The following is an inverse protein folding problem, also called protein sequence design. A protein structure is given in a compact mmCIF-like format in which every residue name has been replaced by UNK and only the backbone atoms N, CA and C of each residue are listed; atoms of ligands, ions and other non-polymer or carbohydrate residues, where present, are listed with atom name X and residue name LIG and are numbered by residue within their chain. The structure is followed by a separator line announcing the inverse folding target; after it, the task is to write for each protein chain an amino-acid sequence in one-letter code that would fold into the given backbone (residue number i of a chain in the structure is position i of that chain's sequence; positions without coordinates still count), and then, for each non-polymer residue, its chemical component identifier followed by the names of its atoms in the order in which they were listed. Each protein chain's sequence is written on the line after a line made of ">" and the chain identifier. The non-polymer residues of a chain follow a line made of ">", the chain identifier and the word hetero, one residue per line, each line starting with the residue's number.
data_IF_638835187983
#
_entry.id   IF_638835187983
#
_cell.length_a   1.000
_cell.length_b   1.000
_cell.length_c   1.000
_cell.angle_alpha   90.00
_cell.angle_beta   90.00
_cell.angle_gamma   90.00
#
_symmetry.space_group_name_H-M   'P 1'
#
loop_
_entity.id
_entity.type
_entity.pdbx_description
1 polymer ?
#
# COMPACT_ATOMS: atom_id res chain seq x y z
N UNK A 1 35.16 -43.24 -87.52
CA UNK A 1 35.66 -44.20 -88.93
C UNK A 1 36.10 -43.04 -89.69
N UNK A 2 37.38 -43.27 -90.63
CA UNK A 2 37.70 -42.14 -91.55
C UNK A 2 37.45 -42.65 -92.69
N UNK A 3 37.54 -41.98 -93.99
CA UNK A 3 36.76 -41.97 -95.22
C UNK A 3 37.78 -41.19 -95.88
N UNK A 4 38.09 -41.34 -97.08
CA UNK A 4 38.69 -41.02 -98.27
C UNK A 4 37.67 -39.79 -99.09
N UNK A 5 37.88 -39.13 -100.36
CA UNK A 5 37.42 -38.32 -100.98
C UNK A 5 35.96 -39.26 -102.23
N UNK A 6 36.66 -40.57 -102.23
CA UNK A 6 35.83 -41.30 -103.14
C UNK A 6 34.94 -42.13 -102.07
N UNK A 7 34.71 -41.79 -100.62
CA UNK A 7 33.63 -42.06 -99.59
C UNK A 7 33.96 -44.11 -99.24
N UNK A 8 35.40 -43.99 -99.29
CA UNK A 8 35.56 -45.08 -99.28
C UNK A 8 36.33 -45.67 -97.79
N UNK A 9 36.09 -46.22 -97.11
CA UNK A 9 36.19 -46.37 -95.32
C UNK A 9 37.91 -47.04 -95.54
N UNK A 10 38.66 -46.18 -95.06
CA UNK A 10 40.23 -46.32 -94.32
C UNK A 10 40.21 -46.96 -93.53
N UNK A 11 39.61 -46.61 -92.28
CA UNK A 11 39.58 -47.12 -91.13
C UNK A 11 38.07 -47.26 -90.33
N UNK A 12 37.87 -48.27 -89.53
CA UNK A 12 36.85 -48.11 -89.15
C UNK A 12 37.23 -48.34 -87.03
N UNK A 13 36.43 -47.66 -85.94
CA UNK A 13 36.60 -48.04 -85.17
C UNK A 13 35.10 -48.15 -84.53
N UNK A 14 33.87 -47.73 -85.52
CA UNK A 14 32.49 -48.15 -85.08
C UNK A 14 32.14 -49.45 -85.51
N UNK A 15 30.94 -49.90 -85.12
CA UNK A 15 30.24 -51.07 -85.04
C UNK A 15 29.92 -50.87 -86.80
N UNK A 16 30.32 -52.07 -87.84
CA UNK A 16 29.23 -52.54 -89.03
C UNK A 16 27.91 -51.81 -88.98
N UNK A 17 26.76 -51.54 -88.29
CA UNK A 17 26.05 -51.26 -88.34
C UNK A 17 25.44 -49.99 -87.96
N UNK A 18 26.82 -48.97 -87.36
CA UNK A 18 26.69 -47.43 -87.73
C UNK A 18 27.32 -47.29 -88.59
N UNK A 19 28.13 -47.71 -89.55
CA UNK A 19 28.87 -47.38 -90.56
C UNK A 19 27.90 -47.81 -92.16
N UNK A 20 27.10 -48.77 -92.31
CA UNK A 20 26.09 -48.84 -93.19
C UNK A 20 25.12 -47.54 -92.80
N UNK A 21 24.44 -47.71 -91.95
CA UNK A 21 23.87 -46.66 -91.27
C UNK A 21 24.49 -44.88 -91.81
N UNK A 22 25.33 -45.06 -91.69
CA UNK A 22 25.66 -43.40 -92.36
C UNK A 22 26.54 -43.31 -93.38
N UNK A 23 26.66 -44.39 -94.29
CA UNK A 23 26.76 -44.58 -95.99
C UNK A 23 25.67 -43.56 -96.54
N UNK A 24 24.72 -43.59 -96.39
CA UNK A 24 23.13 -42.66 -96.75
C UNK A 24 23.22 -41.47 -96.19
N UNK A 25 24.03 -41.09 -95.48
CA UNK A 25 24.44 -39.50 -95.03
C UNK A 25 25.11 -38.71 -95.61
N UNK A 26 24.45 -37.56 -96.73
CA UNK A 26 25.54 -36.90 -97.33
C UNK A 26 26.61 -35.56 -95.66
N UNK A 27 27.76 -36.14 -95.89
CA UNK A 27 28.48 -35.73 -95.41
C UNK A 27 29.15 -34.69 -95.58
N UNK A 28 28.69 -33.53 -94.99
CA UNK A 28 28.89 -32.22 -95.56
C UNK A 28 30.12 -31.78 -94.96
N UNK A 29 31.10 -31.07 -95.55
CA UNK A 29 32.61 -30.62 -95.40
C UNK A 29 32.70 -29.93 -93.87
N UNK A 30 33.79 -30.60 -92.97
CA UNK A 30 33.84 -30.18 -91.36
C UNK A 30 32.45 -29.46 -90.67
N UNK A 31 31.95 -30.07 -89.97
CA UNK A 31 30.82 -29.68 -88.82
C UNK A 31 30.22 -30.71 -87.83
N UNK A 32 29.47 -29.93 -87.23
CA UNK A 32 28.62 -30.65 -86.31
C UNK A 32 27.19 -30.34 -86.27
N UNK A 33 26.63 -31.85 -86.46
CA UNK A 33 24.99 -32.03 -86.64
C UNK A 33 24.41 -32.76 -85.96
N UNK A 34 23.35 -32.56 -85.31
CA UNK A 34 22.37 -33.75 -85.25
C UNK A 34 21.65 -34.52 -86.20
N UNK A 35 22.26 -35.81 -86.27
CA UNK A 35 21.14 -36.87 -87.66
C UNK A 35 20.37 -37.76 -86.94
N UNK A 36 19.08 -37.86 -87.27
CA UNK A 36 18.15 -39.12 -86.83
C UNK A 36 18.46 -40.00 -87.67
N UNK A 37 18.86 -41.37 -87.09
CA UNK A 37 19.08 -42.29 -87.77
C UNK A 37 18.51 -43.31 -87.05
N UNK A 38 17.59 -43.64 -88.05
CA UNK A 38 15.27 -44.76 -87.47
C UNK A 38 15.15 -43.79 -86.20
N UNK A 39 14.70 -44.37 -84.91
CA UNK A 39 14.75 -43.95 -83.83
C UNK A 39 15.33 -43.55 -82.64
N UNK A 40 16.58 -43.18 -83.31
CA UNK A 40 17.84 -42.63 -82.26
C UNK A 40 18.60 -41.33 -83.15
N UNK A 41 19.07 -40.68 -82.27
CA UNK A 41 19.83 -39.22 -82.19
C UNK A 41 20.95 -39.33 -82.31
N UNK A 42 21.89 -39.15 -83.03
CA UNK A 42 23.43 -39.44 -83.19
C UNK A 42 23.68 -37.76 -83.29
N UNK A 43 24.70 -37.55 -82.61
CA UNK A 43 25.66 -36.28 -83.12
C UNK A 43 26.97 -36.86 -83.94
N UNK A 44 27.46 -35.93 -85.16
CA UNK A 44 27.81 -36.03 -86.31
C UNK A 44 28.96 -34.98 -86.57
N UNK A 45 29.73 -35.86 -85.83
CA UNK A 45 31.60 -34.48 -86.30
C UNK A 45 32.24 -34.96 -87.17
N UNK A 46 32.57 -34.52 -88.30
CA UNK A 46 32.88 -34.49 -89.24
C UNK A 46 34.61 -33.01 -89.69
N UNK A 47 35.53 -33.96 -88.96
CA UNK A 47 36.76 -33.15 -89.31
C UNK A 47 37.59 -33.18 -90.80
N UNK A 48 37.96 -32.38 -91.79
CA UNK A 48 38.60 -32.95 -93.29
C UNK A 48 39.86 -33.08 -93.02
N UNK A 49 41.01 -33.84 -93.28
CA UNK A 49 42.61 -33.74 -92.99
C UNK A 49 43.07 -33.38 -94.35
N UNK A 50 43.53 -32.01 -93.92
CA UNK A 50 44.10 -31.55 -95.32
C UNK A 50 44.69 -32.08 -96.32
N UNK A 51 46.11 -33.06 -95.54
CA UNK A 51 47.17 -33.59 -95.77
C UNK A 51 47.14 -34.46 -96.62
N UNK A 52 45.96 -35.38 -96.33
CA UNK A 52 45.70 -36.63 -96.39
C UNK A 52 44.27 -36.82 -97.59
N UNK A 53 43.73 -35.67 -97.62
CA UNK A 53 42.52 -35.78 -98.41
C UNK A 53 41.01 -37.25 -97.55
N UNK A 54 41.43 -36.60 -96.47
CA UNK A 54 40.77 -38.14 -95.34
C UNK A 54 39.69 -37.18 -94.76
N UNK A 55 38.46 -37.95 -94.71
CA UNK A 55 37.56 -36.84 -93.57
C UNK A 55 37.31 -37.96 -92.35
N UNK A 56 37.42 -37.61 -91.01
CA UNK A 56 37.50 -37.95 -89.93
C UNK A 56 35.68 -37.89 -89.59
N UNK A 57 34.93 -38.99 -89.42
CA UNK A 57 33.47 -38.47 -88.74
C UNK A 57 33.80 -39.36 -87.52
N UNK A 58 33.23 -38.27 -86.31
CA UNK A 58 32.91 -39.24 -85.19
C UNK A 58 31.23 -39.29 -85.03
N UNK A 59 30.96 -40.03 -84.36
CA UNK A 59 29.40 -40.56 -84.07
C UNK A 59 29.18 -40.71 -82.72
N UNK A 60 28.61 -40.01 -82.75
CA UNK A 60 28.36 -40.42 -80.62
C UNK A 60 26.47 -40.21 -80.20
N UNK A 61 26.27 -41.58 -79.64
CA UNK A 61 24.84 -41.14 -79.32
C UNK A 61 24.18 -40.59 -78.85
N UNK A 62 23.58 -39.63 -78.78
CA UNK A 62 22.73 -38.39 -78.24
C UNK A 62 22.28 -38.95 -76.79
N UNK A 63 21.31 -40.21 -76.97
CA UNK A 63 21.48 -40.99 -75.91
C UNK A 63 21.89 -41.51 -75.18
N UNK A 64 23.16 -41.79 -75.49
CA UNK A 64 24.21 -41.72 -74.42
C UNK A 64 24.85 -41.40 -73.57
N UNK A 65 24.86 -39.96 -74.40
CA UNK A 65 25.55 -39.02 -74.25
C UNK A 65 24.47 -38.14 -72.32
N UNK A 66 23.16 -37.86 -73.33
CA UNK A 66 22.28 -37.85 -72.14
C UNK A 66 21.65 -38.77 -70.71
N UNK A 67 22.59 -39.96 -71.50
CA UNK A 67 21.61 -40.69 -69.92
C UNK A 67 22.51 -40.75 -69.11
N UNK A 68 23.99 -40.74 -68.72
CA UNK A 68 24.02 -39.85 -67.84
C UNK A 68 23.58 -38.85 -67.09
N UNK A 69 23.70 -37.20 -67.90
CA UNK A 69 22.80 -36.17 -67.17
C UNK A 69 21.72 -36.59 -67.11
N UNK A 70 20.58 -37.37 -67.81
CA UNK A 70 19.21 -37.51 -67.08
C UNK A 70 19.45 -38.43 -65.70
N UNK A 71 20.67 -39.60 -65.48
CA UNK A 71 20.49 -40.41 -64.35
C UNK A 71 21.24 -39.29 -63.43
N UNK A 72 21.75 -38.25 -63.49
CA UNK A 72 22.78 -37.39 -62.34
C UNK A 72 20.55 -36.30 -62.03
N UNK A 73 20.16 -35.96 -63.27
CA UNK A 73 19.22 -34.93 -62.68
C UNK A 73 18.27 -35.91 -62.01
N UNK A 74 17.81 -37.14 -62.11
CA UNK A 74 16.56 -38.03 -61.20
C UNK A 74 17.19 -38.20 -60.27
N UNK A 75 18.40 -38.06 -59.73
CA UNK A 75 19.55 -38.55 -58.63
C UNK A 75 19.36 -37.17 -57.98
N UNK A 76 19.34 -36.18 -58.68
CA UNK A 76 19.33 -34.52 -57.79
C UNK A 76 18.14 -34.48 -57.42
N UNK A 77 17.26 -34.69 -58.51
CA UNK A 77 15.66 -34.41 -57.66
C UNK A 77 14.90 -35.62 -57.05
N UNK A 78 15.28 -36.74 -56.82
CA UNK A 78 15.46 -37.18 -55.58
C UNK A 78 15.98 -37.15 -53.86
N UNK A 79 17.18 -36.37 -54.29
CA UNK A 79 18.11 -35.81 -53.28
C UNK A 79 16.87 -34.75 -52.41
N UNK A 80 16.68 -33.40 -53.42
CA UNK A 80 16.22 -32.68 -53.42
C UNK A 80 14.65 -32.68 -52.70
N UNK A 81 14.14 -33.56 -53.39
CA UNK A 81 12.56 -34.06 -52.88
C UNK A 81 12.69 -34.35 -51.85
N UNK A 82 13.54 -35.43 -50.70
CA UNK A 82 13.65 -36.14 -49.74
C UNK A 82 14.26 -35.02 -49.12
N UNK A 83 15.28 -34.05 -48.95
CA UNK A 83 15.58 -32.98 -48.28
C UNK A 83 14.55 -32.23 -48.05
N UNK A 84 14.03 -31.87 -48.82
CA UNK A 84 12.43 -30.90 -48.61
C UNK A 84 11.68 -31.77 -48.03
N UNK A 85 11.39 -32.92 -47.68
CA UNK A 85 10.77 -33.84 -46.87
C UNK A 85 11.04 -33.72 -45.48
N UNK A 86 12.14 -34.07 -45.45
CA UNK A 86 12.94 -33.77 -43.74
C UNK A 86 13.26 -32.44 -43.12
N UNK A 87 13.10 -30.96 -44.24
CA UNK A 87 13.02 -30.18 -43.41
C UNK A 87 11.70 -29.88 -43.32
N UNK A 88 10.99 -30.29 -44.04
CA UNK A 88 9.30 -29.76 -43.49
C UNK A 88 9.00 -30.77 -41.88
N UNK A 89 9.73 -32.24 -42.11
CA UNK A 89 9.19 -33.08 -40.99
C UNK A 89 10.06 -32.44 -39.59
N UNK A 90 11.35 -32.12 -39.84
CA UNK A 90 12.08 -30.70 -38.97
C UNK A 90 11.01 -29.87 -38.19
N UNK A 91 10.57 -29.24 -39.40
CA UNK A 91 9.96 -27.59 -38.68
C UNK A 91 8.21 -28.27 -38.18
N UNK A 92 8.17 -29.43 -38.51
CA UNK A 92 6.50 -29.56 -37.67
C UNK A 92 7.07 -30.49 -35.99
N UNK A 93 7.76 -31.12 -36.27
CA UNK A 93 8.11 -31.38 -34.62
C UNK A 93 9.15 -30.08 -34.53
N UNK A 94 9.82 -29.37 -34.73
CA UNK A 94 10.07 -27.92 -33.86
C UNK A 94 8.80 -27.30 -33.82
N UNK A 95 7.73 -27.13 -34.43
CA UNK A 95 6.95 -26.19 -33.94
C UNK A 95 5.36 -26.42 -33.07
N UNK A 96 5.44 -28.21 -33.20
CA UNK A 96 5.16 -28.48 -32.08
C UNK A 96 5.32 -28.87 -30.39
N UNK A 97 7.01 -29.13 -30.66
CA UNK A 97 7.72 -29.35 -29.52
C UNK A 97 7.94 -28.07 -28.49
N UNK A 98 8.02 -27.05 -29.32
CA UNK A 98 8.93 -25.76 -28.84
C UNK A 98 7.84 -24.68 -28.80
N UNK A 99 7.09 -24.31 -30.42
CA UNK A 99 6.44 -23.10 -30.33
C UNK A 99 5.24 -22.98 -29.40
N UNK A 100 4.77 -24.21 -30.45
CA UNK A 100 3.38 -24.85 -29.38
C UNK A 100 2.90 -24.45 -27.96
N UNK A 101 4.15 -25.04 -27.19
CA UNK A 101 4.17 -24.75 -25.68
C UNK A 101 4.66 -23.38 -25.17
N UNK A 102 5.34 -22.76 -26.08
CA UNK A 102 5.69 -21.74 -25.61
C UNK A 102 4.27 -20.76 -25.48
N UNK A 103 3.83 -20.57 -26.47
CA UNK A 103 2.86 -19.73 -27.28
C UNK A 103 1.37 -19.92 -26.27
N UNK A 104 1.45 -21.12 -25.29
CA UNK A 104 0.54 -21.65 -24.11
C UNK A 104 1.05 -20.88 -23.08
N UNK A 105 2.47 -20.79 -22.55
CA UNK A 105 2.41 -19.86 -21.00
C UNK A 105 2.57 -18.42 -21.90
N UNK A 106 2.69 -17.90 -22.84
CA UNK A 106 2.21 -16.25 -23.02
C UNK A 106 0.76 -16.08 -23.21
N UNK A 107 0.21 -16.99 -23.24
CA UNK A 107 -1.49 -17.31 -23.03
C UNK A 107 -1.86 -17.42 -22.16
N UNK A 108 -1.19 -18.19 -21.24
CA UNK A 108 -1.50 -18.10 -19.91
C UNK A 108 -0.81 -16.42 -18.76
N UNK A 109 0.77 -16.07 -19.22
CA UNK A 109 0.98 -14.81 -19.05
C UNK A 109 -0.23 -13.61 -19.04
N UNK A 110 -0.86 -13.68 -20.68
CA UNK A 110 -1.73 -12.37 -20.65
C UNK A 110 -3.14 -12.61 -19.72
N UNK A 111 -3.73 -14.11 -19.55
CA UNK A 111 -4.41 -13.95 -18.61
C UNK A 111 -4.34 -13.86 -17.12
N UNK A 112 -2.98 -13.88 -16.63
CA UNK A 112 -2.63 -13.42 -15.25
C UNK A 112 -2.10 -12.27 -15.04
N UNK A 113 -2.16 -11.06 -16.08
CA UNK A 113 -1.98 -9.63 -16.55
C UNK A 113 -3.26 -9.39 -16.32
N UNK A 114 -4.70 -10.34 -17.20
CA UNK A 114 -6.08 -9.56 -16.63
C UNK A 114 -6.45 -9.76 -15.30
N UNK A 115 -6.11 -10.43 -14.48
CA UNK A 115 -6.08 -10.42 -12.66
C UNK A 115 -6.91 -12.78 -12.54
N UNK A 116 -6.78 -12.98 -13.34
CA UNK A 116 -6.60 -14.17 -13.63
C UNK A 116 -5.61 -15.15 -12.97
N UNK A 117 -5.55 -15.16 -11.99
CA UNK A 117 -4.52 -16.17 -11.34
C UNK A 117 -4.79 -17.46 -10.82
N UNK A 118 -6.26 -18.07 -11.28
CA UNK A 118 -6.31 -19.20 -11.08
C UNK A 118 -6.20 -20.39 -12.64
N UNK A 119 -4.51 -19.85 -13.29
CA UNK A 119 -4.35 -20.47 -14.28
C UNK A 119 -3.08 -21.15 -13.99
N UNK A 120 -2.99 -22.56 -14.39
CA UNK A 120 -2.01 -23.01 -14.51
C UNK A 120 -1.11 -24.12 -16.06
N UNK A 121 0.58 -23.87 -15.91
CA UNK A 121 0.69 -24.53 -17.20
C UNK A 121 1.09 -26.13 -16.68
N UNK A 122 0.29 -27.10 -17.26
CA UNK A 122 0.44 -28.55 -17.32
C UNK A 122 1.65 -28.95 -18.54
N UNK A 123 2.53 -29.20 -17.95
CA UNK A 123 3.43 -30.19 -19.06
C UNK A 123 4.00 -31.41 -18.14
N UNK A 124 4.36 -32.81 -18.90
CA UNK A 124 5.16 -33.66 -18.46
C UNK A 124 6.69 -33.55 -18.58
N UNK A 125 7.35 -32.30 -19.37
CA UNK A 125 8.16 -32.55 -19.90
C UNK A 125 9.30 -32.08 -18.60
N UNK A 126 10.47 -32.90 -18.97
CA UNK A 126 11.86 -32.57 -18.38
C UNK A 126 12.67 -31.96 -18.87
N UNK A 127 12.87 -30.73 -20.02
CA UNK A 127 13.76 -29.86 -20.48
C UNK A 127 13.00 -28.41 -19.74
N UNK A 128 13.65 -27.52 -20.55
CA UNK A 128 13.77 -26.31 -20.50
C UNK A 128 12.32 -25.51 -20.63
N UNK A 129 11.35 -25.64 -21.72
CA UNK A 129 10.32 -25.37 -20.98
C UNK A 129 9.36 -26.20 -20.29
N UNK A 130 9.54 -27.39 -19.37
CA UNK A 130 9.61 -27.90 -18.30
C UNK A 130 9.63 -26.84 -17.05
N UNK A 131 10.88 -26.61 -17.14
CA UNK A 131 11.15 -25.64 -16.44
C UNK A 131 10.76 -24.20 -16.23
N UNK A 132 10.28 -23.57 -17.51
CA UNK A 132 9.94 -22.13 -17.54
C UNK A 132 8.53 -22.50 -17.16
N UNK A 133 7.56 -23.34 -17.29
CA UNK A 133 5.99 -23.58 -16.96
C UNK A 133 6.21 -23.82 -15.45
N UNK A 134 7.28 -24.49 -14.63
CA UNK A 134 7.08 -24.63 -13.18
C UNK A 134 7.95 -23.54 -12.36
N UNK A 135 8.62 -22.80 -12.80
CA UNK A 135 8.85 -21.36 -12.67
C UNK A 135 7.57 -20.61 -12.68
N UNK A 136 7.22 -20.39 -13.79
CA UNK A 136 5.24 -19.84 -13.90
C UNK A 136 4.55 -20.32 -13.24
N UNK A 137 4.38 -21.41 -12.72
CA UNK A 137 3.34 -22.24 -11.56
C UNK A 137 3.79 -21.25 -10.36
N UNK A 138 4.99 -21.31 -9.65
CA UNK A 138 5.76 -20.76 -8.36
C UNK A 138 5.26 -19.53 -8.45
N UNK A 139 5.67 -18.50 -9.16
CA UNK A 139 5.18 -17.26 -9.48
C UNK A 139 3.88 -17.09 -9.49
N UNK A 140 2.84 -17.92 -10.18
CA UNK A 140 1.43 -17.32 -9.73
C UNK A 140 1.04 -17.62 -8.48
N UNK A 141 2.03 -18.84 -7.76
CA UNK A 141 0.99 -19.34 -6.42
C UNK A 141 1.70 -18.06 -5.54
N UNK A 142 3.11 -17.63 -5.76
CA UNK A 142 3.63 -16.64 -5.01
C UNK A 142 2.69 -15.47 -4.75
N UNK A 143 2.16 -15.08 -6.19
CA UNK A 143 0.96 -14.15 -6.32
C UNK A 143 -0.60 -13.93 -5.57
N UNK A 144 -0.62 -15.68 -5.28
CA UNK A 144 -2.05 -15.57 -4.96
C UNK A 144 -1.52 -15.42 -3.31
N UNK A 145 -0.61 -16.11 -2.82
CA UNK A 145 -0.22 -15.90 -1.04
C UNK A 145 -0.33 -14.70 -0.95
N UNK A 146 0.61 -13.95 -1.97
CA UNK A 146 0.86 -11.99 -1.23
C UNK A 146 -0.62 -11.90 -1.35
N UNK A 147 -1.37 -11.68 -2.33
CA UNK A 147 -2.58 -10.89 -2.23
C UNK A 147 -3.73 -11.94 -1.08
N UNK A 148 -3.89 -13.08 -0.02
CA UNK A 148 -4.30 -13.82 0.67
C UNK A 148 -3.84 -13.34 1.36
N UNK A 149 -2.65 -13.05 2.07
CA UNK A 149 -1.98 -12.19 2.85
C UNK A 149 -2.16 -10.40 3.19
N UNK A 150 -1.87 -10.03 2.12
CA UNK A 150 -2.25 -8.43 2.04
C UNK A 150 -3.99 -8.08 2.32
N UNK A 151 -5.08 -9.36 1.89
CA UNK A 151 -5.89 -9.53 2.31
C UNK A 151 -6.50 -9.36 3.84
N UNK A 152 -5.41 -10.40 4.62
CA UNK A 152 -5.78 -10.11 6.06
C UNK A 152 -5.55 -9.06 6.49
N UNK A 153 -4.32 -8.91 6.25
CA UNK A 153 -3.93 -7.75 6.99
C UNK A 153 -4.50 -6.46 6.43
N UNK A 154 -4.78 -6.00 5.40
CA UNK A 154 -5.75 -5.49 5.56
C UNK A 154 -7.38 -5.12 6.26
N UNK A 155 -7.66 -6.88 6.64
CA UNK A 155 -8.94 -6.40 7.31
C UNK A 155 -8.31 -6.18 8.84
N UNK A 156 -7.00 -6.77 9.33
CA UNK A 156 -6.40 -7.15 10.77
C UNK A 156 -6.65 -5.19 10.78
N UNK A 157 -6.15 -4.51 10.33
CA UNK A 157 -5.51 -3.08 9.58
C UNK A 157 -7.03 -2.34 10.19
N UNK A 158 -8.09 -2.12 9.16
CA UNK A 158 -9.27 -2.05 9.42
C UNK A 158 -10.12 -2.22 10.56
N UNK A 159 -10.28 -3.59 11.17
CA UNK A 159 -10.60 -4.11 12.51
C UNK A 159 -10.20 -3.29 13.70
N UNK A 160 -8.68 -2.74 13.54
CA UNK A 160 -8.18 -2.02 14.42
C UNK A 160 -8.09 -0.61 14.49
N UNK A 161 -8.37 0.14 13.30
CA UNK A 161 -8.89 1.60 13.33
C UNK A 161 -10.12 1.44 13.86
N UNK A 162 -11.11 0.66 13.09
CA UNK A 162 -12.60 0.30 13.98
C UNK A 162 -12.66 0.41 15.24
N UNK A 163 -11.83 -0.55 16.35
CA UNK A 163 -11.74 -0.33 17.57
C UNK A 163 -10.99 1.02 17.87
N UNK A 164 -9.86 1.38 17.87
CA UNK A 164 -9.49 2.65 17.86
C UNK A 164 -10.73 3.92 18.12
N UNK A 165 -11.38 3.79 16.81
CA UNK A 165 -12.52 4.93 16.64
C UNK A 165 -13.44 4.43 17.44
N UNK A 166 -13.78 3.69 17.84
CA UNK A 166 -14.96 2.92 18.89
C UNK A 166 -14.33 3.49 20.45
N UNK A 167 -13.05 2.93 20.77
CA UNK A 167 -12.22 3.88 21.78
C UNK A 167 -12.64 5.14 21.95
N UNK A 168 -12.06 6.18 20.68
CA UNK A 168 -12.07 7.39 21.01
C UNK A 168 -13.56 7.92 21.48
N UNK A 169 -14.41 6.88 20.28
CA UNK A 169 -16.19 7.60 20.96
C UNK A 169 -16.22 7.55 22.28
N UNK A 170 -15.94 6.25 22.92
CA UNK A 170 -16.17 5.52 24.22
C UNK A 170 -15.59 6.73 25.04
N UNK A 171 -14.10 7.00 25.27
CA UNK A 171 -13.71 8.53 25.65
C UNK A 171 -14.22 10.06 25.60
N UNK A 172 -14.67 10.27 24.26
CA UNK A 172 -15.40 11.41 24.43
C UNK A 172 -16.97 11.58 24.71
N UNK A 173 -17.61 10.02 24.60
CA UNK A 173 -18.31 9.76 25.12
C UNK A 173 -19.00 9.90 27.16
N UNK A 174 -17.38 9.22 27.67
CA UNK A 174 -17.21 9.11 29.02
C UNK A 174 -17.03 10.27 29.92
N UNK A 175 -16.29 11.39 28.94
CA UNK A 175 -16.08 13.08 29.49
C UNK A 175 -17.34 13.76 29.80
N UNK A 176 -18.17 13.70 29.21
CA UNK A 176 -19.40 14.31 29.21
C UNK A 176 -19.94 12.92 30.73
N UNK A 177 -19.60 14.09 32.23
CA UNK A 177 -20.68 12.95 32.90
C UNK A 177 -22.34 12.79 32.64
N UNK A 178 -22.99 11.91 32.43
CA UNK A 178 -24.11 12.11 32.06
C UNK A 178 -25.20 12.42 33.08
N UNK A 179 -24.53 11.99 34.78
CA UNK A 179 -25.14 12.07 35.27
C UNK A 179 -25.02 13.73 35.61
N UNK A 180 -24.26 14.83 35.22
CA UNK A 180 -23.81 15.96 35.75
C UNK A 180 -24.87 16.39 34.69
N UNK A 181 -25.05 16.24 33.50
CA UNK A 181 -26.25 16.81 32.39
C UNK A 181 -27.64 16.46 32.77
N UNK A 182 -28.19 15.71 33.10
CA UNK A 182 -29.23 14.92 33.44
C UNK A 182 -29.50 15.74 34.85
N UNK A 183 -28.94 15.71 35.90
CA UNK A 183 -29.17 16.59 36.91
C UNK A 183 -29.46 18.03 36.54
N UNK A 184 -28.65 18.68 35.61
CA UNK A 184 -28.78 20.35 35.16
C UNK A 184 -29.69 20.56 34.62
N UNK A 185 -30.61 19.87 33.60
CA UNK A 185 -31.58 19.87 32.44
C UNK A 185 -32.97 19.94 33.90
N UNK A 186 -32.97 18.77 34.56
CA UNK A 186 -33.68 18.37 35.88
C UNK A 186 -33.88 19.95 36.75
N UNK A 187 -32.56 20.31 36.68
CA UNK A 187 -32.52 21.96 38.12
C UNK A 187 -33.23 22.87 37.11
N UNK A 188 -32.95 23.01 35.83
CA UNK A 188 -33.87 24.21 34.88
C UNK A 188 -34.95 23.60 34.40
N UNK A 189 -35.26 22.42 34.51
CA UNK A 189 -37.08 22.04 34.51
C UNK A 189 -37.70 22.59 35.59
N UNK A 190 -37.18 21.92 36.61
CA UNK A 190 -37.52 22.72 37.55
C UNK A 190 -37.60 24.48 37.93
N UNK A 191 -36.83 24.82 37.61
CA UNK A 191 -36.68 26.92 37.86
C UNK A 191 -37.95 27.52 36.94
N UNK A 192 -38.10 26.52 35.62
CA UNK A 192 -38.84 27.20 34.74
C UNK A 192 -40.82 26.66 35.51
N UNK A 193 -40.75 25.46 35.88
CA UNK A 193 -42.02 25.28 36.56
C UNK A 193 -42.77 26.18 37.46
N UNK A 194 -40.96 26.32 38.40
CA UNK A 194 -40.97 27.66 39.46
C UNK A 194 -41.25 29.08 38.87
N UNK A 195 -41.22 29.07 37.70
CA UNK A 195 -41.28 30.48 37.35
C UNK A 195 -40.17 31.57 37.37
N UNK A 196 -38.67 30.68 37.64
CA UNK A 196 -37.76 31.45 38.06
C UNK A 196 -37.30 31.22 36.71
N UNK A 197 -37.53 31.98 35.67
CA UNK A 197 -37.01 32.46 34.00
C UNK A 197 -35.79 32.42 33.73
N UNK A 198 -35.58 33.70 34.31
CA UNK A 198 -33.81 34.60 34.04
C UNK A 198 -32.80 33.43 34.85
N UNK A 199 -33.13 32.67 35.75
CA UNK A 199 -32.27 31.62 36.53
C UNK A 199 -32.32 30.84 35.49
N UNK A 200 -33.76 30.04 34.92
CA UNK A 200 -33.45 29.22 33.56
C UNK A 200 -32.53 29.06 32.45
N UNK A 201 -32.97 30.31 32.24
CA UNK A 201 -31.92 31.00 30.41
C UNK A 201 -30.20 31.58 31.18
N UNK A 202 -30.11 31.78 31.99
CA UNK A 202 -28.59 32.08 32.28
C UNK A 202 -28.20 30.36 32.59
N UNK A 203 -28.62 29.67 33.23
CA UNK A 203 -27.90 27.96 33.06
C UNK A 203 -28.24 27.31 32.30
N UNK A 204 -28.83 27.49 31.44
CA UNK A 204 -29.12 27.04 29.57
C UNK A 204 -27.57 27.84 28.80
N UNK A 205 -27.65 28.78 29.19
CA UNK A 205 -26.38 29.70 28.25
C UNK A 205 -24.95 29.05 28.77
N UNK A 206 -25.19 28.89 30.37
CA UNK A 206 -23.59 27.92 30.88
C UNK A 206 -23.80 26.91 30.23
N UNK A 207 -24.27 26.11 30.17
CA UNK A 207 -24.48 24.90 29.78
C UNK A 207 -24.34 24.68 28.31
N UNK A 208 -24.57 25.68 27.64
CA UNK A 208 -23.93 25.48 26.00
C UNK A 208 -22.77 26.02 25.89
N UNK A 209 -22.54 26.92 27.43
CA UNK A 209 -20.71 27.14 26.98
C UNK A 209 -19.70 26.06 27.10
N UNK A 210 -19.86 25.26 28.04
CA UNK A 210 -19.68 24.50 28.82
C UNK A 210 -19.45 23.16 27.64
N UNK A 211 -20.67 23.08 26.82
CA UNK A 211 -20.82 21.70 25.97
C UNK A 211 -19.92 22.52 24.56
N UNK A 212 -19.95 23.85 24.27
CA UNK A 212 -18.89 24.00 23.54
C UNK A 212 -17.83 24.35 23.10
N UNK A 213 -16.90 24.76 24.82
CA UNK A 213 -15.75 24.22 25.50
C UNK A 213 -15.59 23.03 25.04
N UNK A 214 -16.20 21.43 25.29
CA UNK A 214 -15.52 20.28 25.36
C UNK A 214 -15.21 20.14 23.60
N UNK A 215 -15.64 20.50 23.04
CA UNK A 215 -15.53 19.82 21.14
C UNK A 215 -13.90 20.95 21.32
N UNK A 216 -12.94 21.42 22.17
CA UNK A 216 -11.55 21.33 22.12
C UNK A 216 -10.80 21.26 23.20
N UNK A 217 -11.06 19.82 23.38
CA UNK A 217 -10.34 19.27 24.40
C UNK A 217 -8.70 18.86 24.32
N UNK A 218 -7.99 18.68 23.33
CA UNK A 218 -7.35 17.95 22.75
C UNK A 218 -6.33 19.46 21.91
N UNK A 219 -6.73 20.69 22.49
CA UNK A 219 -5.84 22.20 22.01
C UNK A 219 -5.66 22.95 22.87
N UNK A 220 -4.78 23.78 22.88
CA UNK A 220 -4.30 24.69 23.45
C UNK A 220 -5.51 26.12 23.44
N UNK A 221 -5.76 26.23 24.35
CA UNK A 221 -6.97 27.39 24.78
C UNK A 221 -6.37 28.44 25.79
N UNK A 222 -6.51 29.69 25.40
CA UNK A 222 -6.64 31.02 26.30
C UNK A 222 -7.01 30.56 27.58
N UNK A 223 -6.64 31.30 28.73
CA UNK A 223 -6.25 30.87 30.16
C UNK A 223 -7.62 31.54 30.60
N UNK A 224 -8.37 32.45 30.01
CA UNK A 224 -9.30 33.35 29.94
C UNK A 224 -10.40 32.39 29.38
N UNK A 225 -10.58 31.58 28.27
CA UNK A 225 -11.64 30.67 27.93
C UNK A 225 -11.40 29.38 28.76
N UNK A 226 -10.47 28.91 29.44
CA UNK A 226 -10.74 28.21 31.05
C UNK A 226 -11.75 28.13 31.66
N UNK A 227 -10.93 29.76 32.41
CA UNK A 227 -11.52 30.62 33.13
C UNK A 227 -13.08 30.86 32.94
N UNK A 228 -13.56 30.77 31.78
CA UNK A 228 -14.86 31.49 31.72
C UNK A 228 -15.93 29.91 31.68
N UNK A 229 -15.07 28.56 31.23
CA UNK A 229 -15.81 27.55 31.26
C UNK A 229 -16.20 26.89 32.86
N UNK A 230 -14.67 27.40 33.55
CA UNK A 230 -14.86 27.32 35.34
C UNK A 230 -15.65 28.02 35.70
N UNK A 231 -16.54 29.69 35.46
CA UNK A 231 -17.34 29.96 35.60
C UNK A 231 -18.99 29.62 35.53
N UNK A 232 -18.88 29.07 34.30
CA UNK A 232 -20.12 28.49 33.69
C UNK A 232 -20.52 26.78 34.27
N UNK A 233 -19.37 26.22 34.52
CA UNK A 233 -19.59 25.24 35.83
C UNK A 233 -19.92 25.11 36.92
N UNK A 234 -19.05 26.23 37.71
CA UNK A 234 -19.26 26.74 39.08
C UNK A 234 -20.89 27.50 39.09
N UNK A 235 -20.85 28.08 37.99
CA UNK A 235 -22.16 28.56 38.26
C UNK A 235 -23.56 27.67 38.23
N UNK A 236 -23.51 27.09 37.43
CA UNK A 236 -24.35 25.82 37.33
C UNK A 236 -24.62 25.01 38.54
N UNK A 237 -23.32 24.36 39.42
CA UNK A 237 -23.33 23.94 40.74
C UNK A 237 -23.98 24.73 41.78
N UNK A 238 -23.54 26.05 42.05
CA UNK A 238 -23.79 26.76 42.49
C UNK A 238 -25.44 27.22 42.31
N UNK A 239 -26.57 27.22 41.54
CA UNK A 239 -28.07 27.27 41.44
C UNK A 239 -28.03 25.99 41.66
N UNK A 240 -27.31 24.73 41.46
CA UNK A 240 -28.10 23.50 42.06
C UNK A 240 -27.75 23.20 43.55
N UNK A 241 -26.95 23.91 44.11
CA UNK A 241 -26.54 23.72 45.98
C UNK A 241 -27.06 24.59 46.26
N UNK A 242 -27.22 25.91 45.55
CA UNK A 242 -28.06 27.05 46.38
C UNK A 242 -26.84 27.94 47.29
N UNK A 243 -27.27 28.15 48.41
CA UNK A 243 -26.68 28.98 49.73
C UNK A 243 -25.47 27.49 50.13
N UNK A 244 -25.36 26.35 49.55
CA UNK A 244 -24.42 25.61 50.10
C UNK A 244 -23.22 25.53 49.01
N UNK A 245 -22.94 26.02 47.87
CA UNK A 245 -21.63 26.60 47.60
C UNK A 245 -21.51 27.47 46.92
N UNK A 246 -20.30 28.44 47.40
CA UNK A 246 -20.11 29.95 47.05
C UNK A 246 -19.14 29.51 46.16
N UNK A 247 -18.70 30.25 45.39
CA UNK A 247 -17.08 29.97 44.69
C UNK A 247 -16.39 31.71 44.27
N UNK A 248 -15.54 32.08 43.91
CA UNK A 248 -14.61 32.93 43.62
C UNK A 248 -13.55 32.68 42.43
N UNK A 249 -13.53 33.35 41.43
CA UNK A 249 -12.37 33.31 40.51
C UNK A 249 -11.50 34.31 40.78
N UNK A 250 -10.13 34.10 41.03
CA UNK A 250 -9.58 35.16 40.45
C UNK A 250 -8.23 34.87 39.13
N UNK A 251 -8.02 35.46 38.44
CA UNK A 251 -7.42 35.72 37.39
C UNK A 251 -6.58 36.96 36.89
N UNK A 252 -5.09 36.64 37.25
CA UNK A 252 -4.28 38.00 36.90
C UNK A 252 -4.45 38.51 35.38
N UNK A 253 -4.78 40.02 35.53
CA UNK A 253 -4.72 40.25 33.79
C UNK A 253 -3.60 39.95 32.98
N UNK A 254 -2.03 39.62 33.59
CA UNK A 254 -0.80 39.20 32.77
C UNK A 254 -1.57 37.56 31.94
N UNK A 255 -2.30 36.74 32.43
CA UNK A 255 -2.13 35.40 32.31
C UNK A 255 -3.47 35.02 31.25
N UNK A 256 -4.25 36.16 31.50
CA UNK A 256 -5.41 36.05 30.21
C UNK A 256 -5.30 35.60 28.91
N UNK A 257 -4.58 36.49 28.18
CA UNK A 257 -3.95 35.84 27.23
C UNK A 257 -2.93 34.83 26.63
N UNK A 258 -2.34 33.91 28.07
CA UNK A 258 -1.57 32.86 27.68
C UNK A 258 -2.22 31.57 27.30
N UNK A 259 -1.95 30.73 26.75
CA UNK A 259 -2.14 29.29 26.36
C UNK A 259 -1.49 28.41 27.38
N UNK A 260 -2.91 27.00 27.40
CA UNK A 260 -2.75 26.44 28.54
C UNK A 260 -3.39 25.41 27.52
N UNK A 261 -3.28 24.05 28.08
CA UNK A 261 -3.85 22.74 27.51
C UNK A 261 -5.32 22.86 27.86
N UNK A 262 -6.18 22.89 27.29
CA UNK A 262 -7.69 22.58 27.61
C UNK A 262 -8.03 21.69 28.85
N UNK A 263 -9.19 21.99 29.65
CA UNK A 263 -9.30 21.17 30.46
C UNK A 263 -8.48 20.70 31.73
N UNK A 264 -7.84 21.37 31.65
CA UNK A 264 -6.33 21.00 32.88
C UNK A 264 -7.03 21.87 34.26
N UNK A 265 -7.84 22.99 34.41
CA UNK A 265 -8.47 23.07 35.77
C UNK A 265 -9.89 22.48 36.17
N UNK A 266 -10.75 21.80 35.21
CA UNK A 266 -11.81 21.79 35.16
C UNK A 266 -11.95 20.24 36.17
N UNK A 267 -10.89 19.26 35.63
CA UNK A 267 -10.91 18.34 36.86
C UNK A 267 -10.81 18.47 37.97
N UNK A 268 -9.96 19.76 38.36
CA UNK A 268 -9.95 19.76 39.83
C UNK A 268 -10.79 20.40 40.27
N UNK A 269 -11.52 21.02 40.00
CA UNK A 269 -12.67 22.05 40.26
C UNK A 269 -13.85 20.92 40.21
N UNK A 270 -14.18 20.13 39.83
CA UNK A 270 -14.90 19.01 39.77
C UNK A 270 -14.68 18.26 40.93
N UNK A 271 -13.39 17.79 41.64
CA UNK A 271 -12.74 17.12 42.47
C UNK A 271 -13.09 18.01 43.78
N UNK A 272 -13.03 19.45 43.67
CA UNK A 272 -13.65 20.30 44.58
C UNK A 272 -14.84 20.32 44.92
N UNK A 273 -15.49 20.17 44.09
CA UNK A 273 -17.61 20.57 44.24
C UNK A 273 -17.71 18.64 45.01
N UNK A 274 -17.85 18.04 44.07
CA UNK A 274 -17.73 16.54 44.81
C UNK A 274 -17.69 16.59 45.96
N UNK A 275 -15.88 16.74 46.58
CA UNK A 275 -15.74 16.44 48.10
C UNK A 275 -15.98 17.27 48.76
N UNK A 276 -15.95 18.64 48.14
CA UNK A 276 -16.48 19.59 49.21
C UNK A 276 -18.22 19.65 49.32
N UNK A 277 -18.66 19.54 48.61
CA UNK A 277 -20.43 19.79 48.80
C UNK A 277 -21.14 19.11 48.58
N UNK A 278 -20.75 18.01 47.74
CA UNK A 278 -21.58 16.59 47.41
C UNK A 278 -22.02 15.58 48.76
N UNK A 279 -20.77 15.76 49.45
CA UNK A 279 -20.25 14.54 50.55
C UNK A 279 -20.66 15.25 52.32
N UNK A 280 -21.39 16.55 51.96
CA UNK A 280 -21.44 17.43 53.09
C UNK A 280 -22.52 18.21 53.52
N UNK A 281 -23.17 18.39 54.46
CA UNK A 281 -24.44 19.45 54.45
C UNK A 281 -23.85 20.75 54.48
N UNK A 282 -22.12 20.97 55.09
CA UNK A 282 -21.69 22.19 55.32
C UNK A 282 -21.86 23.47 53.84
N UNK A 283 -22.06 24.84 54.34
CA UNK A 283 -21.42 25.25 53.26
C UNK A 283 -19.98 25.24 52.79
N UNK A 284 -19.83 25.56 51.48
CA UNK A 284 -18.05 25.09 50.75
C UNK A 284 -18.31 26.00 49.99
N UNK A 285 -16.64 27.05 50.50
CA UNK A 285 -16.29 27.95 49.56
C UNK A 285 -14.87 27.28 48.54
N UNK A 286 -15.49 27.51 47.15
CA UNK A 286 -14.54 26.97 46.21
C UNK A 286 -13.39 28.26 45.79
N UNK A 287 -12.46 28.23 45.85
CA UNK A 287 -11.77 29.46 45.37
C UNK A 287 -10.49 28.91 44.01
N UNK A 288 -10.54 29.43 43.06
CA UNK A 288 -10.20 28.96 41.94
C UNK A 288 -9.10 30.74 41.71
N UNK A 289 -7.64 30.41 41.73
CA UNK A 289 -6.68 31.84 41.60
C UNK A 289 -5.85 31.50 40.14
N UNK A 290 -5.41 32.06 39.34
CA UNK A 290 -4.40 32.27 38.65
C UNK A 290 -3.57 33.11 38.58
N UNK A 291 -2.26 33.40 38.39
CA UNK A 291 -1.37 34.67 39.09
C UNK A 291 0.47 33.67 38.31
N UNK A 292 0.45 34.74 37.66
CA UNK A 292 2.32 35.08 37.57
C UNK A 292 3.13 35.04 38.25
N UNK A 293 4.03 33.99 38.85
CA UNK A 293 5.14 33.95 39.53
C UNK A 293 6.85 34.03 39.02
N UNK A 294 7.59 34.37 39.31
CA UNK A 294 9.10 34.22 38.90
C UNK A 294 9.32 33.22 37.27
N UNK A 295 8.23 33.89 36.67
CA UNK A 295 8.15 33.42 35.45
C UNK A 295 7.83 32.23 34.88
N UNK A 296 6.54 31.51 36.16
CA UNK A 296 5.98 30.38 36.02
C UNK A 296 4.36 30.84 36.07
N UNK A 297 3.56 30.10 35.42
CA UNK A 297 2.13 30.39 35.59
C UNK A 297 1.11 29.31 36.68
N UNK A 298 0.61 29.63 37.99
CA UNK A 298 0.35 29.14 39.04
C UNK A 298 -1.42 29.26 39.17
N UNK A 299 -1.59 28.26 38.96
CA UNK A 299 -3.23 27.95 39.42
C UNK A 299 -3.79 27.06 40.48
N UNK A 300 -4.26 27.68 41.09
CA UNK A 300 -4.92 27.28 42.76
C UNK A 300 -5.86 27.15 43.13
N UNK A 301 -6.56 25.48 42.92
CA UNK A 301 -8.03 25.40 43.68
C UNK A 301 -7.77 25.43 44.68
N UNK A 302 -8.85 25.86 45.49
CA UNK A 302 -8.84 25.20 47.03
C UNK A 302 -10.47 25.44 47.07
N UNK A 303 -10.80 24.68 48.06
CA UNK A 303 -12.32 23.90 48.87
C UNK A 303 -11.95 24.32 50.72
N UNK A 304 -12.67 24.29 51.31
CA UNK A 304 -12.66 24.56 52.67
C UNK A 304 -13.59 22.90 52.89
N UNK A 305 -13.52 22.57 52.47
CA UNK A 305 -15.07 20.93 52.53
C UNK A 305 -14.00 19.84 53.53
N UNK A 306 -14.22 18.69 53.63
CA UNK A 306 -13.76 17.88 54.49
C UNK A 306 -12.15 17.91 54.49
N UNK A 307 -11.64 17.82 53.29
CA UNK A 307 -10.05 17.95 53.44
C UNK A 307 -9.80 15.79 53.28
N UNK A 308 -8.63 15.66 53.83
CA UNK A 308 -7.97 14.36 53.39
C UNK A 308 -7.22 14.07 54.78
N UNK A 309 -7.47 12.58 55.55
CA UNK A 309 -6.53 12.41 56.49
C UNK A 309 -4.98 12.29 55.61
N UNK A 310 -4.17 12.07 56.49
CA UNK A 310 -2.81 12.11 56.20
C UNK A 310 -2.51 10.90 55.63
N UNK A 311 -3.30 9.84 55.83
CA UNK A 311 -2.34 8.57 54.80
C UNK A 311 -3.41 9.00 53.56
N UNK A 312 -4.89 9.34 53.13
CA UNK A 312 -5.61 9.51 51.69
C UNK A 312 -4.56 10.50 50.96
N UNK A 313 -4.10 11.47 51.79
CA UNK A 313 -2.96 12.91 50.77
C UNK A 313 -1.66 12.01 50.76
N UNK A 314 -0.77 11.50 51.92
CA UNK A 314 0.29 10.42 51.09
C UNK A 314 -0.15 9.03 50.24
N UNK A 315 -1.37 9.24 49.96
CA UNK A 315 -1.61 7.73 48.87
C UNK A 315 -1.86 8.64 47.51
N UNK A 316 -2.36 9.93 47.72
CA UNK A 316 -3.01 10.13 46.63
C UNK A 316 -1.64 10.98 45.94
N UNK A 317 -0.58 11.13 46.87
CA UNK A 317 0.38 11.69 46.51
C UNK A 317 1.89 11.05 45.76
N UNK A 318 1.89 10.03 46.00
CA UNK A 318 2.73 8.51 45.67
C UNK A 318 2.24 8.43 44.33
N UNK A 319 0.40 8.59 44.06
CA UNK A 319 0.07 8.29 42.62
C UNK A 319 0.27 9.06 41.30
N UNK A 320 0.17 10.52 42.09
CA UNK A 320 0.91 11.70 41.45
C UNK A 320 2.59 11.44 40.75
N UNK A 321 3.13 11.04 41.90
CA UNK A 321 4.73 10.87 41.82
C UNK A 321 5.48 9.78 40.44
N UNK A 322 3.97 8.93 40.33
CA UNK A 322 4.83 7.76 39.25
C UNK A 322 4.67 8.80 38.02
N UNK A 323 6.11 8.24 37.95
CA UNK A 323 6.39 8.88 36.03
C UNK A 323 5.85 7.76 35.19
N UNK A 324 5.38 8.28 34.03
CA UNK A 324 4.61 7.26 32.93
C UNK A 324 5.73 6.12 32.32
N UNK A 325 7.03 6.16 33.09
CA UNK A 325 7.75 5.04 33.01
C UNK A 325 7.81 3.83 33.24
N UNK A 326 6.59 3.97 34.37
CA UNK A 326 6.73 2.53 35.34
C UNK A 326 5.46 1.43 34.86
N UNK A 327 4.24 1.82 33.81
CA UNK A 327 3.34 1.39 33.75
C UNK A 327 3.70 -0.05 32.66
N UNK A 328 4.17 -1.26 32.46
CA UNK A 328 3.80 -2.19 31.60
C UNK A 328 2.31 -3.24 32.77
N UNK A 329 1.69 -2.59 33.29
CA UNK A 329 0.24 -3.55 34.27
C UNK A 329 -1.20 -2.58 34.38
N UNK A 330 -1.63 -3.41 34.14
CA UNK A 330 -3.19 -3.35 33.63
C UNK A 330 -3.90 -2.55 34.46
N UNK A 331 -4.49 -1.10 34.12
CA UNK A 331 -5.20 -0.45 34.82
C UNK A 331 -6.84 -0.92 34.69
N UNK A 332 -7.30 -1.87 35.67
CA UNK A 332 -8.52 -2.20 35.88
C UNK A 332 -9.85 -0.33 35.84
N UNK A 333 -10.32 -0.43 35.43
CA UNK A 333 -11.46 0.57 35.51
C UNK A 333 -12.42 -0.26 36.36
N UNK A 334 -12.18 0.17 37.45
CA UNK A 334 -12.99 -0.08 39.12
C UNK A 334 -12.73 1.08 39.92
N UNK A 335 -13.49 1.99 40.42
CA UNK A 335 -13.43 2.15 42.05
C UNK A 335 -12.81 3.28 42.53
N UNK A 336 -13.06 4.76 42.36
CA UNK A 336 -12.90 5.87 43.01
C UNK A 336 -12.73 7.45 42.29
N UNK A 337 -13.24 8.21 42.69
CA UNK A 337 -12.92 9.23 42.07
C UNK A 337 -12.01 10.43 41.77
N UNK A 338 -10.71 9.26 42.34
CA UNK A 338 -8.91 9.83 42.26
C UNK A 338 -8.44 9.63 40.67
N UNK A 339 -8.94 9.14 39.56
CA UNK A 339 -8.49 8.62 37.98
C UNK A 339 -8.13 10.25 37.88
N UNK A 340 -9.60 11.24 37.79
CA UNK A 340 -9.33 12.46 36.98
C UNK A 340 -8.08 13.33 37.31
N UNK A 341 -7.53 13.48 38.52
CA UNK A 341 -6.40 14.24 38.78
C UNK A 341 -4.67 13.77 38.47
N UNK A 342 -4.58 12.29 38.76
CA UNK A 342 -3.73 11.46 37.88
C UNK A 342 -3.15 11.26 36.19
N UNK A 343 -4.59 11.55 35.77
CA UNK A 343 -4.67 12.04 34.13
C UNK A 343 -4.35 13.22 33.75
N UNK A 344 -4.73 14.00 34.60
CA UNK A 344 -4.37 15.41 34.41
C UNK A 344 -3.18 16.07 34.37
N UNK A 345 -2.01 15.47 35.69
CA UNK A 345 -0.86 15.29 36.07
C UNK A 345 -0.12 14.44 34.64
N UNK A 346 -0.50 13.71 34.21
CA UNK A 346 0.05 12.74 33.35
C UNK A 346 0.32 13.72 32.76
N UNK A 347 -1.04 14.50 31.78
CA UNK A 347 -1.24 15.21 30.60
C UNK A 347 0.00 16.39 30.51
N UNK A 348 -0.20 17.16 31.35
CA UNK A 348 0.82 18.05 32.01
C UNK A 348 2.13 17.97 31.84
N UNK A 349 2.55 16.78 32.39
CA UNK A 349 4.01 16.20 31.93
C UNK A 349 4.46 15.85 30.81
N UNK A 350 3.41 15.16 30.42
CA UNK A 350 3.57 14.95 28.75
C UNK A 350 4.02 16.11 27.92
N UNK A 351 3.04 16.99 28.16
CA UNK A 351 3.05 18.38 27.50
C UNK A 351 4.19 19.17 27.81
N UNK A 352 4.08 19.77 29.07
CA UNK A 352 5.07 20.46 29.60
C UNK A 352 6.40 20.03 29.89
N UNK A 353 6.65 18.54 30.25
CA UNK A 353 7.74 18.29 30.80
C UNK A 353 7.54 18.21 32.64
N UNK A 354 8.49 16.72 32.73
CA UNK A 354 8.18 15.99 34.25
C UNK A 354 8.10 17.01 35.44
N UNK A 355 8.97 18.53 35.30
CA UNK A 355 9.41 19.35 36.45
C UNK A 355 8.18 19.71 36.68
N UNK A 356 7.05 19.85 35.77
CA UNK A 356 5.44 21.08 36.14
C UNK A 356 4.36 19.44 36.41
N UNK A 357 3.46 19.95 36.90
CA UNK A 357 2.39 19.05 37.58
C UNK A 357 1.54 19.89 38.38
N UNK A 358 0.73 19.03 39.19
CA UNK A 358 0.02 19.24 40.34
C UNK A 358 0.52 18.62 41.65
N UNK A 359 0.33 19.62 43.02
CA UNK A 359 0.78 19.41 43.96
C UNK A 359 -0.59 19.64 45.01
N UNK A 360 -0.80 18.69 45.59
CA UNK A 360 -1.93 18.86 46.83
C UNK A 360 -1.31 19.16 48.31
N UNK A 361 -2.13 19.65 48.57
CA UNK A 361 -2.55 19.93 50.10
C UNK A 361 -3.27 19.94 50.59
N UNK A 362 -3.42 19.01 51.66
CA UNK A 362 -4.97 18.88 53.06
C UNK A 362 -4.75 18.81 54.47
N UNK A 363 -6.21 18.63 55.02
CA UNK A 363 -6.31 18.79 56.22
C UNK A 363 -7.27 18.48 56.51
N UNK A 364 -7.27 17.46 57.29
CA UNK A 364 -9.00 17.14 57.83
C UNK A 364 -9.72 18.55 58.40
N UNK A 365 -10.98 18.28 58.08
CA UNK A 365 -12.07 19.53 58.25
C UNK A 365 -11.25 21.11 57.62
N UNK A 366 -10.34 21.65 57.14
CA UNK A 366 -9.81 22.55 56.76
C UNK A 366 -9.95 22.37 54.98
N UNK A 367 -10.45 21.15 54.92
CA UNK A 367 -10.46 21.32 52.86
C UNK A 367 -9.11 21.18 52.20
N UNK A 368 -9.47 21.06 50.89
CA UNK A 368 -8.25 20.46 50.12
C UNK A 368 -7.36 21.79 49.13
N UNK A 369 -6.39 22.43 49.12
CA UNK A 369 -5.90 23.08 47.96
C UNK A 369 -4.85 22.01 46.97
N UNK A 370 -5.35 22.11 45.93
CA UNK A 370 -4.60 22.09 44.46
C UNK A 370 -4.08 22.76 43.56
N UNK A 371 -2.32 22.97 43.49
CA UNK A 371 -1.83 23.67 42.88
C UNK A 371 -1.00 23.06 41.84
N UNK A 372 -0.94 23.59 40.54
CA UNK A 372 -1.03 22.93 39.18
C UNK A 372 0.15 24.26 38.63
N UNK A 373 1.27 23.89 38.54
CA UNK A 373 2.55 24.94 37.94
C UNK A 373 2.81 24.44 36.81
N UNK A 374 2.92 25.40 35.96
CA UNK A 374 3.05 25.55 34.43
C UNK A 374 3.71 26.63 34.09
N UNK A 375 4.89 26.37 32.91
CA UNK A 375 5.91 27.06 31.99
C UNK A 375 5.05 28.51 31.79
N UNK A 376 5.65 29.76 31.40
CA UNK A 376 5.03 30.75 30.63
C UNK A 376 5.20 30.22 29.24
N UNK A 377 4.32 29.99 28.53
CA UNK A 377 4.58 29.83 27.09
C UNK A 377 4.75 31.28 26.08
N UNK A 378 5.46 31.88 25.72
CA UNK A 378 5.24 33.20 24.87
C UNK A 378 5.40 32.05 23.52
N UNK A 379 4.04 32.72 22.74
CA UNK A 379 3.78 31.90 21.33
C UNK A 379 4.91 32.20 20.35
N UNK A 380 5.96 31.49 19.93
CA UNK A 380 6.85 31.57 18.90
C UNK A 380 5.45 31.94 17.79
N UNK A 381 5.87 33.36 16.95
CA UNK A 381 5.00 33.88 16.01
C UNK A 381 5.30 32.59 14.96
N UNK A 382 4.27 32.16 14.73
CA UNK A 382 4.37 31.19 13.31
C UNK A 382 5.03 31.79 12.24
N UNK A 383 6.52 30.92 11.78
CA UNK A 383 7.00 31.51 10.47
C UNK A 383 6.54 30.96 9.55
N UNK A 384 5.90 31.72 8.80
CA UNK A 384 5.94 31.28 7.37
C UNK A 384 5.93 29.88 6.31
N UNK A 385 5.21 28.89 6.53
CA UNK A 385 5.10 27.87 5.53
C UNK A 385 5.21 28.68 3.85
N UNK A 386 6.20 28.35 3.73
CA UNK A 386 6.22 29.00 2.04
C UNK A 386 5.52 28.02 1.03
N UNK A 387 4.60 28.52 0.66
CA UNK A 387 3.11 27.86 -0.63
C UNK A 387 4.40 27.37 -1.29
N UNK A 388 4.03 25.84 -1.66
CA UNK A 388 4.74 25.59 -2.40
C UNK A 388 3.57 25.50 -3.39
N UNK A 389 3.83 26.28 -4.50
CA UNK A 389 2.71 26.12 -6.04
C UNK A 389 3.68 25.47 -6.59
N UNK A 390 3.51 24.35 -7.24
CA UNK A 390 4.16 23.43 -8.39
C UNK A 390 2.99 22.45 -9.04
#
# INVERSE_FOLDING_TARGET
>A
FTIDNDKNLIYNSASQEQVELLSGVALASSGSWIEKIGSAEYMVNTVQVKSADWTIVAVNSLDELTKNAQKTRDFTFLLATLSSLSAILVLLIFTHSFLKPLMGIVQLMKEVRKGNFQVSFSSKRNDEIGYLGDSFNAMVKTINDNIEKNTELAKKVYEAEMLHTEAQLHALQSQIKPHFLYNTLNMISMQIQVGRLEQAVDNIEKLHRLLRGMAKWDREVLVEDEFAILDAYLGIQSSRFEQRLSYELKLDDSLKKQYILAFILQPLVENAVIHGCETQRRRTKITVEGFLKEGRCYFVVSDDGKGMTEEQLKALREKLGRTAENENQSVSPGADGHIGLENVNKRIQIHYGSCYGIRISSQPDAGTTCRVELPLLEKECEQNVPSITG
#
